data_IF_305277243834
#
_entry.id   IF_305277243834
#
_cell.length_a   1.000
_cell.length_b   1.000
_cell.length_c   1.000
_cell.angle_alpha   90.00
_cell.angle_beta   90.00
_cell.angle_gamma   90.00
#
_symmetry.space_group_name_H-M   'P 1'
#
loop_
_entity.id
_entity.type
_entity.pdbx_description
1 polymer ?
#
# COMPACT_ATOMS: atom_id res chain seq x y z
N UNK A 1 26.65 -5.14 20.42
CA UNK A 1 27.99 -4.55 20.70
C UNK A 1 28.39 -3.27 20.86
N UNK A 2 28.75 -2.78 22.12
CA UNK A 2 28.87 -1.05 22.15
C UNK A 2 29.98 -0.22 20.98
N UNK A 3 29.73 0.45 21.12
CA UNK A 3 30.84 1.20 19.90
C UNK A 3 30.65 2.93 20.76
N UNK A 4 31.46 3.34 21.17
CA UNK A 4 31.38 5.11 21.44
C UNK A 4 32.39 5.44 21.86
N UNK A 5 33.58 6.37 21.35
CA UNK A 5 34.74 7.16 21.86
C UNK A 5 35.13 7.72 19.96
N UNK A 6 35.36 9.06 20.42
CA UNK A 6 35.56 10.17 21.10
C UNK A 6 35.40 11.17 20.83
N UNK A 7 35.58 12.48 21.54
CA UNK A 7 35.56 13.64 21.87
C UNK A 7 36.83 14.56 22.44
N UNK A 8 37.17 15.42 21.81
CA UNK A 8 38.49 16.16 21.80
C UNK A 8 38.03 17.22 23.03
N UNK A 9 39.08 17.37 23.91
CA UNK A 9 38.66 17.97 25.04
C UNK A 9 39.05 19.77 24.90
N UNK A 10 38.74 21.11 25.21
CA UNK A 10 39.49 21.82 25.27
C UNK A 10 38.30 23.19 26.50
N UNK A 11 38.46 22.66 27.79
CA UNK A 11 38.22 24.29 28.72
C UNK A 11 36.80 25.17 28.64
N UNK A 12 36.08 24.93 29.92
CA UNK A 12 35.37 26.29 29.91
C UNK A 12 34.19 25.99 30.68
N UNK A 13 33.88 26.24 31.45
CA UNK A 13 33.16 26.23 32.59
C UNK A 13 31.08 26.28 31.99
N UNK A 14 30.80 25.19 31.56
CA UNK A 14 29.30 25.30 31.50
C UNK A 14 28.46 24.43 32.09
N UNK A 15 27.30 25.36 32.81
CA UNK A 15 26.40 24.77 33.24
C UNK A 15 25.90 23.40 33.29
N UNK A 16 25.94 21.41 33.67
CA UNK A 16 25.41 20.77 33.47
C UNK A 16 23.91 20.99 33.34
N UNK A 17 23.44 21.44 32.33
CA UNK A 17 21.93 21.04 31.98
C UNK A 17 21.85 19.26 31.14
N UNK A 18 21.44 18.70 31.98
CA UNK A 18 20.83 17.26 31.61
C UNK A 18 20.12 17.63 30.44
N UNK A 19 20.44 17.54 29.37
CA UNK A 19 19.41 16.93 28.20
C UNK A 19 18.35 16.26 28.72
N UNK A 20 17.44 17.04 29.11
CA UNK A 20 16.16 16.11 29.14
C UNK A 20 16.12 14.97 28.00
N UNK A 21 16.33 13.69 28.04
CA UNK A 21 16.16 12.69 26.73
C UNK A 21 15.24 13.17 26.16
N UNK A 22 15.51 13.58 24.58
CA UNK A 22 14.63 14.26 23.74
C UNK A 22 14.23 12.47 23.12
N UNK A 23 12.86 13.01 22.79
CA UNK A 23 11.81 11.32 23.04
C UNK A 23 12.45 10.79 22.04
N UNK A 24 12.36 9.67 22.14
CA UNK A 24 12.19 8.42 21.22
C UNK A 24 12.60 8.77 19.71
N UNK A 25 13.58 8.99 19.16
CA UNK A 25 13.60 9.42 17.66
C UNK A 25 13.40 8.13 17.11
N UNK A 26 12.20 7.78 16.98
CA UNK A 26 11.57 6.59 16.41
C UNK A 26 12.24 7.14 14.45
N UNK A 27 13.44 5.88 14.99
CA UNK A 27 14.21 5.60 13.61
C UNK A 27 13.75 5.01 12.78
N UNK A 28 13.19 5.76 11.78
CA UNK A 28 11.88 5.47 10.64
C UNK A 28 12.94 4.32 9.72
N UNK A 29 13.33 2.83 9.89
CA UNK A 29 13.63 2.09 8.93
C UNK A 29 12.47 2.15 7.78
N UNK A 30 12.77 2.32 7.01
CA UNK A 30 12.32 2.52 5.62
C UNK A 30 11.46 0.89 5.53
N UNK A 31 10.06 1.09 5.22
CA UNK A 31 9.23 -0.18 5.17
C UNK A 31 8.57 -1.20 6.20
N UNK A 32 8.03 0.30 7.44
CA UNK A 32 7.50 -0.23 8.61
C UNK A 32 5.87 0.71 8.33
N UNK A 33 5.17 -0.14 8.09
CA UNK A 33 3.77 0.34 7.81
C UNK A 33 3.73 0.92 9.39
N UNK A 34 2.75 2.30 9.22
CA UNK A 34 1.80 2.49 10.72
C UNK A 34 0.79 1.64 11.28
N UNK A 35 0.56 2.41 12.37
CA UNK A 35 -1.17 1.96 12.78
C UNK A 35 -2.29 2.41 11.55
N UNK A 36 -3.25 1.59 11.93
CA UNK A 36 -4.24 1.85 10.41
C UNK A 36 -3.93 1.52 9.45
N UNK A 37 -2.79 1.07 9.35
CA UNK A 37 -2.04 1.35 7.56
C UNK A 37 -2.07 -0.12 7.27
N UNK A 38 -2.02 -0.33 5.74
CA UNK A 38 -2.29 -1.78 4.95
C UNK A 38 -0.92 -1.53 3.64
N UNK A 39 -0.35 -2.55 3.37
CA UNK A 39 0.49 -2.10 2.13
C UNK A 39 -0.51 -2.86 0.97
N UNK A 40 -0.95 -2.54 -0.05
CA UNK A 40 -1.31 -2.78 -1.23
C UNK A 40 0.00 -2.93 -2.73
N UNK A 41 -0.37 -3.82 -3.40
CA UNK A 41 0.20 -3.69 -4.14
C UNK A 41 -0.07 -4.32 -5.33
N UNK A 42 -0.27 -3.78 -6.64
CA UNK A 42 -0.82 -4.15 -7.78
C UNK A 42 0.20 -4.51 -8.80
N UNK A 43 -0.14 -5.65 -9.53
CA UNK A 43 0.45 -6.34 -10.53
C UNK A 43 -0.21 -6.64 -11.52
N UNK A 44 0.30 -5.95 -12.71
CA UNK A 44 -0.17 -5.82 -13.85
C UNK A 44 0.60 -6.24 -14.85
N UNK A 45 -0.84 -7.49 -15.51
CA UNK A 45 0.30 -8.44 -16.56
C UNK A 45 -1.08 -8.21 -18.29
N UNK A 46 -1.07 -6.77 -18.14
CA UNK A 46 -2.23 -6.53 -19.49
C UNK A 46 -0.68 -6.19 -20.04
N UNK A 47 -0.96 -5.25 -21.33
CA UNK A 47 0.32 -4.96 -22.25
C UNK A 47 0.09 -3.20 -22.15
N UNK A 48 -1.40 -2.71 -21.17
CA UNK A 48 -1.63 -1.62 -21.16
C UNK A 48 -1.48 -1.11 -19.69
N UNK A 49 -1.67 -0.16 -19.29
CA UNK A 49 -1.47 0.89 -18.22
C UNK A 49 -2.85 0.73 -17.70
N UNK A 50 -3.14 0.79 -15.84
CA UNK A 50 -4.18 0.51 -15.30
C UNK A 50 -4.15 1.73 -14.34
N UNK A 51 -5.39 1.92 -14.04
CA UNK A 51 -5.43 2.68 -12.87
C UNK A 51 -6.36 2.03 -11.78
N UNK A 52 -5.57 2.35 -10.70
CA UNK A 52 -6.51 1.75 -9.23
C UNK A 52 -7.24 2.80 -8.93
N UNK A 53 -8.80 2.83 -8.81
CA UNK A 53 -9.27 4.24 -7.87
C UNK A 53 -10.24 3.75 -6.78
N UNK A 54 -10.38 4.49 -5.90
CA UNK A 54 -10.88 4.24 -4.33
C UNK A 54 -11.98 5.36 -3.98
N UNK A 55 -12.62 4.74 -3.01
CA UNK A 55 -13.56 5.54 -2.18
C UNK A 55 -13.90 4.94 -0.81
N UNK A 56 -13.95 5.62 0.50
CA UNK A 56 -14.19 5.05 1.20
C UNK A 56 -15.41 5.35 1.89
N UNK A 57 -16.22 4.02 2.32
CA UNK A 57 -17.64 3.98 2.83
C UNK A 57 -17.57 4.85 4.08
N UNK A 58 -16.63 5.15 4.46
CA UNK A 58 -17.01 6.60 5.62
C UNK A 58 -17.54 8.29 4.77
N UNK A 59 -16.94 7.86 3.74
CA UNK A 59 -17.44 9.21 2.99
C UNK A 59 -18.76 9.36 2.43
N UNK A 60 -19.83 9.88 2.55
CA UNK A 60 -21.31 10.23 2.07
C UNK A 60 -20.73 10.92 0.88
N UNK A 61 -21.80 10.88 -0.39
CA UNK A 61 -20.95 11.31 -1.78
C UNK A 61 -20.04 11.82 -2.27
N UNK A 62 -18.97 10.72 -1.75
CA UNK A 62 -17.75 10.55 -2.48
C UNK A 62 -17.54 10.33 -3.78
N UNK A 63 -16.76 11.18 -4.84
CA UNK A 63 -16.18 10.24 -6.19
C UNK A 63 -14.96 9.42 -5.98
N UNK A 64 -15.15 8.69 -6.75
CA UNK A 64 -13.74 7.82 -7.07
C UNK A 64 -12.50 8.40 -7.14
N UNK A 65 -11.36 8.46 -6.44
CA UNK A 65 -10.04 8.67 -6.84
C UNK A 65 -9.15 8.05 -6.76
N UNK A 66 -8.34 8.35 -7.74
CA UNK A 66 -6.67 7.73 -8.13
C UNK A 66 -5.84 7.54 -7.00
N UNK A 67 -5.80 6.24 -6.67
CA UNK A 67 -4.85 5.80 -5.57
C UNK A 67 -3.74 5.85 -6.25
N UNK A 68 -3.50 4.95 -7.71
CA UNK A 68 -2.30 4.04 -8.18
C UNK A 68 -2.47 4.32 -9.75
N UNK A 69 -1.74 4.84 -10.50
CA UNK A 69 -1.70 3.84 -11.87
C UNK A 69 -0.49 3.23 -12.22
N UNK A 70 -0.92 2.14 -12.50
CA UNK A 70 0.51 0.86 -13.07
C UNK A 70 0.39 1.07 -14.53
N UNK A 71 2.04 1.27 -15.14
CA UNK A 71 2.27 1.36 -15.94
C UNK A 71 1.99 -0.31 -17.16
N UNK A 72 2.27 -0.63 -18.50
CA UNK A 72 1.72 -1.54 -19.13
C UNK A 72 2.96 -2.74 -18.25
N UNK A 73 2.65 -4.08 -18.68
CA UNK A 73 3.26 -5.37 -18.37
C UNK A 73 3.01 -6.13 -19.39
N UNK A 74 4.09 -7.36 -18.60
CA UNK A 74 2.86 -8.92 -19.36
C UNK A 74 3.07 -10.00 -18.53
N UNK A 75 2.57 -11.13 -19.39
CA UNK A 75 2.59 -11.99 -18.23
C UNK A 75 3.80 -12.89 -17.79
N UNK A 76 5.29 -12.37 -18.67
CA UNK A 76 6.39 -12.91 -18.18
C UNK A 76 6.71 -11.88 -17.56
N UNK A 77 6.65 -10.21 -17.86
CA UNK A 77 7.21 -9.54 -16.95
C UNK A 77 6.51 -8.23 -16.97
N UNK A 78 5.31 -8.62 -15.68
CA UNK A 78 4.41 -7.80 -14.78
C UNK A 78 5.43 -6.23 -14.58
N UNK A 79 4.45 -5.75 -14.78
CA UNK A 79 4.99 -4.41 -13.91
C UNK A 79 3.72 -4.06 -12.57
N UNK A 80 4.88 -3.52 -11.37
CA UNK A 80 4.01 -3.96 -10.08
C UNK A 80 4.13 -1.83 -9.91
N UNK A 81 2.83 -1.70 -9.00
CA UNK A 81 2.76 -0.35 -7.78
C UNK A 81 2.45 -0.82 -6.82
N UNK A 82 3.31 -0.03 -5.53
CA UNK A 82 2.26 -0.54 -4.16
C UNK A 82 1.79 0.66 -3.71
N UNK A 83 1.23 1.05 -3.04
CA UNK A 83 0.40 1.81 -2.14
C UNK A 83 0.08 1.69 -1.00
N UNK A 84 -0.07 2.92 -0.08
CA UNK A 84 -0.48 2.42 1.46
C UNK A 84 -1.91 2.97 1.68
N UNK A 85 -2.79 2.15 2.32
CA UNK A 85 -4.07 2.64 2.55
C UNK A 85 -4.40 2.83 4.06
N UNK A 86 -5.53 3.25 4.41
CA UNK A 86 -6.24 3.81 5.88
C UNK A 86 -6.87 1.87 5.93
N UNK A 87 -6.91 1.68 7.09
CA UNK A 87 -7.81 0.13 7.44
C UNK A 87 -9.14 0.36 8.14
N UNK A 88 -9.44 1.39 8.79
CA UNK A 88 -10.07 2.19 9.49
C UNK A 88 -11.79 1.88 8.95
N UNK A 89 -11.71 1.88 7.76
CA UNK A 89 -13.01 1.99 7.03
C UNK A 89 -12.58 0.81 5.73
N UNK A 90 -13.86 0.35 5.42
CA UNK A 90 -14.35 -0.31 4.04
C UNK A 90 -13.80 0.54 3.03
N UNK A 91 -12.69 0.15 2.23
CA UNK A 91 -12.70 0.72 0.72
C UNK A 91 -13.05 0.16 -0.54
N UNK A 92 -14.08 0.76 -1.12
CA UNK A 92 -14.78 0.46 -2.48
C UNK A 92 -13.26 0.40 -3.65
N UNK A 93 -13.23 -0.48 -4.35
CA UNK A 93 -12.25 0.05 -5.60
C UNK A 93 -12.47 -0.43 -6.81
N UNK A 94 -12.06 0.42 -7.74
CA UNK A 94 -12.46 0.21 -9.21
C UNK A 94 -11.28 0.25 -10.20
N UNK A 95 -10.55 -0.56 -10.74
CA UNK A 95 -9.48 -0.81 -11.80
C UNK A 95 -10.10 -0.16 -13.25
N UNK A 96 -9.81 0.55 -13.92
CA UNK A 96 -9.72 0.92 -14.99
C UNK A 96 -8.69 0.70 -16.11
N UNK A 97 -8.59 -0.14 -16.97
CA UNK A 97 -7.73 -0.35 -18.04
C UNK A 97 -7.51 0.61 -19.42
N UNK A 98 -6.72 1.31 -19.72
CA UNK A 98 -6.15 2.26 -20.77
C UNK A 98 -7.49 1.71 -22.21
N UNK A 99 -7.34 0.48 -22.27
CA UNK A 99 -8.75 -0.08 -23.42
C UNK A 99 -9.98 0.29 -23.06
N UNK A 100 -9.89 0.45 -21.49
CA UNK A 100 -11.96 0.51 -21.49
C UNK A 100 -11.94 1.29 -20.15
N UNK A 101 -12.11 2.61 -20.69
CA UNK A 101 -12.07 3.95 -20.09
C UNK A 101 -13.70 4.04 -19.42
N UNK A 102 -14.66 3.87 -19.95
CA UNK A 102 -16.00 3.59 -19.81
C UNK A 102 -16.46 2.76 -18.74
N UNK A 103 -15.84 1.81 -18.44
CA UNK A 103 -16.47 0.92 -17.60
C UNK A 103 -15.18 0.31 -16.69
N UNK A 104 -15.45 0.39 -15.78
CA UNK A 104 -14.26 -0.66 -14.71
C UNK A 104 -14.47 -2.15 -15.27
N UNK A 105 -12.62 -2.72 -14.83
CA UNK A 105 -12.44 -4.23 -15.92
C UNK A 105 -13.00 -4.58 -14.07
N UNK A 106 -12.22 -4.09 -12.58
CA UNK A 106 -12.97 -5.03 -12.09
C UNK A 106 -13.28 -3.89 -10.79
N UNK A 107 -14.01 -4.57 -9.75
CA UNK A 107 -14.44 -3.93 -8.65
C UNK A 107 -14.68 -4.90 -7.55
N UNK A 108 -14.52 -4.34 -6.29
CA UNK A 108 -14.96 -5.26 -4.85
C UNK A 108 -14.81 -3.88 -4.14
N UNK A 109 -15.07 -4.47 -2.78
CA UNK A 109 -14.87 -3.46 -1.36
C UNK A 109 -14.85 -4.87 -0.43
N UNK A 110 -13.51 -3.87 0.20
CA UNK A 110 -12.59 -4.59 1.40
C UNK A 110 -12.47 -4.09 2.16
N UNK A 111 -12.50 -4.69 3.99
CA UNK A 111 -11.47 -3.62 5.04
C UNK A 111 -10.27 -4.47 5.08
N UNK A 112 -9.18 -3.87 4.69
CA UNK A 112 -8.22 -4.53 4.84
C UNK A 112 -7.50 -4.08 6.21
N UNK A 113 -6.65 -5.37 7.33
CA UNK A 113 -5.92 -5.15 8.19
C UNK A 113 -4.89 -4.73 8.20
N UNK A 114 -4.75 -4.37 9.99
CA UNK A 114 -3.79 -3.48 9.79
C UNK A 114 -2.49 -4.21 9.82
N UNK A 115 -1.27 -3.68 9.40
CA UNK A 115 0.12 -4.01 8.76
C UNK A 115 0.09 -5.23 8.15
N UNK A 116 -1.14 -5.26 7.46
CA UNK A 116 -1.58 -6.40 6.22
C UNK A 116 -0.71 -6.29 4.84
N UNK A 117 0.00 -7.14 4.16
CA UNK A 117 0.38 -7.02 2.46
C UNK A 117 -0.59 -7.60 1.81
N UNK A 118 -1.29 -7.18 0.52
CA UNK A 118 -2.14 -8.05 -0.34
C UNK A 118 -1.53 -7.32 -1.54
N UNK A 119 -1.63 -8.25 -2.51
CA UNK A 119 -1.72 -7.94 -4.01
C UNK A 119 -2.87 -8.71 -4.58
N UNK A 120 -3.22 -7.45 -5.38
CA UNK A 120 -4.31 -8.01 -6.66
C UNK A 120 -3.46 -7.95 -7.87
N UNK A 121 -3.55 -9.37 -8.49
CA UNK A 121 -3.51 -9.53 -9.80
C UNK A 121 -4.16 -9.43 -10.96
N UNK A 122 -3.82 -8.35 -11.58
CA UNK A 122 -4.60 -7.69 -12.85
C UNK A 122 -4.35 -9.03 -14.24
N UNK A 123 -5.00 -9.18 -14.79
CA UNK A 123 -4.64 -10.64 -16.07
C UNK A 123 -5.83 -10.51 -17.06
N UNK A 124 -5.18 -11.14 -17.98
CA UNK A 124 -6.35 -11.50 -19.03
C UNK A 124 -6.66 -12.69 -19.37
N UNK A 125 -7.89 -12.96 -19.33
CA UNK A 125 -8.40 -14.01 -19.54
C UNK A 125 -8.77 -14.74 -20.70
N UNK A 126 -8.80 -15.84 -21.49
CA UNK A 126 -8.91 -16.12 -22.69
C UNK A 126 -9.31 -17.47 -22.45
N UNK A 127 -11.16 -17.31 -22.47
CA UNK A 127 -11.98 -18.79 -23.01
C UNK A 127 -12.30 -18.50 -24.05
N UNK A 128 -13.02 -19.73 -24.57
CA UNK A 128 -12.79 -20.54 -26.11
C UNK A 128 -13.97 -19.46 -26.88
N UNK A 129 -14.38 -18.41 -26.35
CA UNK A 129 -15.22 -17.40 -26.99
C UNK A 129 -15.14 -15.91 -26.34
N UNK A 130 -14.49 -15.93 -25.23
CA UNK A 130 -14.55 -14.39 -25.00
C UNK A 130 -12.60 -13.76 -24.45
N UNK A 131 -12.60 -12.93 -24.73
CA UNK A 131 -11.35 -12.39 -23.85
C UNK A 131 -12.14 -11.26 -22.71
N UNK A 132 -11.74 -11.85 -21.96
CA UNK A 132 -11.89 -10.62 -20.34
C UNK A 132 -10.57 -10.31 -20.01
N UNK A 133 -11.28 -9.67 -18.34
CA UNK A 133 -9.82 -9.33 -17.75
C UNK A 133 -10.29 -9.72 -16.53
N UNK A 134 -9.39 -10.57 -15.07
CA UNK A 134 -9.59 -10.76 -14.02
C UNK A 134 -8.87 -10.26 -13.15
N UNK A 135 -9.59 -9.96 -12.01
CA UNK A 135 -8.68 -9.48 -10.96
C UNK A 135 -8.38 -10.83 -9.43
N UNK A 136 -7.37 -11.34 -9.55
CA UNK A 136 -6.98 -11.63 -7.99
C UNK A 136 -7.00 -11.30 -7.04
N UNK A 137 -7.05 -11.87 -6.13
CA UNK A 137 -6.35 -11.08 -4.67
C UNK A 137 -6.02 -12.09 -3.73
N UNK A 138 -4.72 -11.56 -3.13
CA UNK A 138 -4.22 -12.59 -2.53
C UNK A 138 -3.67 -12.14 -0.92
N UNK A 139 -2.84 -12.58 -0.16
CA UNK A 139 -2.08 -11.73 1.12
C UNK A 139 -0.63 -12.37 1.27
N UNK A 140 -0.20 -11.08 1.03
CA UNK A 140 0.83 -11.57 1.03
C UNK A 140 2.05 -11.75 2.09
N UNK A 141 1.47 -11.06 3.23
CA UNK A 141 1.50 -10.82 4.44
C UNK A 141 0.29 -10.48 5.45
N UNK A 142 0.05 -11.60 6.35
CA UNK A 142 -0.88 -11.18 7.21
C UNK A 142 -1.22 -10.46 7.83
N UNK A 143 -2.27 -9.45 8.03
CA UNK A 143 -2.53 -8.51 9.12
C UNK A 143 -2.13 -8.51 10.60
N UNK A 144 -1.60 -8.10 10.95
CA UNK A 144 -1.31 -8.04 12.85
C UNK A 144 -2.69 -7.49 13.34
N UNK A 145 -3.60 -8.96 13.78
CA UNK A 145 -5.04 -8.74 14.17
C UNK A 145 -5.51 -7.76 15.54
N UNK A 146 -5.51 -6.77 15.45
CA UNK A 146 -6.09 -6.37 17.05
C UNK A 146 -8.02 -6.54 16.97
N UNK A 147 -8.57 -6.55 15.95
CA UNK A 147 -10.08 -6.59 15.94
C UNK A 147 -11.06 -7.51 15.21
N UNK A 148 -10.46 -8.31 14.29
CA UNK A 148 -11.40 -8.84 13.25
C UNK A 148 -11.11 -9.98 14.10
N UNK A 149 -12.75 -10.10 14.54
CA UNK A 149 -12.85 -11.70 15.21
C UNK A 149 -13.10 -12.78 14.33
N UNK A 150 -12.38 -13.83 14.33
CA UNK A 150 -12.61 -15.27 13.57
C UNK A 150 -13.95 -15.39 13.40
#
# INVERSE_FOLDING_TARGET
MLGCTQIGSSAGLELWVYPLSQPEECYCSGNALKLDQALITVRNHLPEAVSLRYVSDYCYQCLYQILLTVGPGSTTAPSNGSVVVSTRFTLMFEVFAEINTTSPVCRWSELYGEHGWYLISIQSVSDQHTRGISCTHSVDKAPVNSYIRK
#
